data_IF_148211458120
#
_entry.id   IF_148211458120
#
_cell.length_a   1.000
_cell.length_b   1.000
_cell.length_c   1.000
_cell.angle_alpha   90.00
_cell.angle_beta   90.00
_cell.angle_gamma   90.00
#
_symmetry.space_group_name_H-M   'P 1'
#
loop_
_entity.id
_entity.type
_entity.pdbx_description
1 polymer ?
#
# COMPACT_ATOMS: atom_id res chain seq x y z
N UNK A 1 -7.26 26.20 35.05
CA UNK A 1 -7.68 25.83 33.61
C UNK A 1 -6.94 25.13 32.64
N UNK A 2 -6.29 23.97 32.92
CA UNK A 2 -5.31 23.01 32.56
C UNK A 2 -4.92 22.91 31.42
N UNK A 3 -3.59 22.80 30.64
CA UNK A 3 -3.02 23.09 28.98
C UNK A 3 -4.24 21.92 28.46
N UNK A 4 -4.30 21.77 26.75
CA UNK A 4 -4.80 20.97 26.54
C UNK A 4 -3.08 20.41 25.55
N UNK A 5 -2.86 19.49 26.66
CA UNK A 5 -2.18 18.36 26.58
C UNK A 5 -2.25 17.11 24.94
N UNK A 6 -1.98 17.79 23.95
CA UNK A 6 -2.30 17.24 23.19
C UNK A 6 -0.71 16.65 22.43
N UNK A 7 -0.43 15.93 23.48
CA UNK A 7 0.79 14.43 23.12
C UNK A 7 0.71 13.71 22.14
N UNK A 8 1.59 13.48 21.20
CA UNK A 8 1.71 12.61 20.30
C UNK A 8 1.62 11.17 20.72
N UNK A 9 0.96 10.67 20.17
CA UNK A 9 0.97 8.52 20.25
C UNK A 9 2.10 8.00 19.63
N UNK A 10 3.25 9.00 18.96
CA UNK A 10 4.37 8.87 19.43
C UNK A 10 5.81 8.58 20.31
N UNK A 11 5.53 9.01 21.67
CA UNK A 11 5.55 9.03 22.38
C UNK A 11 6.23 7.74 23.53
N UNK A 12 5.24 6.74 23.32
CA UNK A 12 4.77 5.71 23.75
C UNK A 12 6.13 5.12 23.37
N UNK A 13 6.67 4.64 22.34
CA UNK A 13 6.92 3.30 21.44
C UNK A 13 8.37 2.75 21.41
N UNK A 14 9.45 3.95 21.69
CA UNK A 14 10.95 4.02 21.20
C UNK A 14 12.04 3.60 22.32
N UNK A 15 12.38 2.64 22.75
CA UNK A 15 13.51 2.60 23.61
C UNK A 15 14.06 1.39 23.08
N UNK A 16 15.33 1.30 22.38
CA UNK A 16 16.19 0.10 21.82
C UNK A 16 16.39 0.05 20.88
N UNK A 17 17.40 0.07 19.78
CA UNK A 17 17.70 -0.50 18.59
C UNK A 17 17.68 0.28 17.38
N UNK A 18 17.93 1.39 17.26
CA UNK A 18 18.49 1.98 15.92
C UNK A 18 18.35 2.27 14.50
N UNK A 19 18.65 0.66 13.90
CA UNK A 19 18.83 1.08 12.34
C UNK A 19 17.69 0.19 11.61
N UNK A 20 17.13 -1.30 11.85
CA UNK A 20 16.36 -2.30 11.91
C UNK A 20 14.81 -1.65 12.40
N UNK A 21 14.56 -0.75 13.40
CA UNK A 21 13.24 -0.22 13.53
C UNK A 21 12.22 0.36 12.65
N UNK A 22 13.24 1.82 12.19
CA UNK A 22 12.71 2.81 11.87
C UNK A 22 11.28 2.55 10.29
N UNK A 23 11.73 1.71 9.76
CA UNK A 23 10.86 1.00 8.91
C UNK A 23 9.69 0.35 9.32
N UNK A 24 9.79 -0.73 10.42
CA UNK A 24 8.68 -1.13 10.78
C UNK A 24 8.14 -0.23 12.26
N UNK A 25 8.64 0.54 12.32
CA UNK A 25 8.03 1.93 13.36
C UNK A 25 7.02 2.54 12.53
N UNK A 26 7.42 3.49 11.35
CA UNK A 26 6.25 3.88 10.81
C UNK A 26 5.41 3.36 10.39
N UNK A 27 5.55 2.01 9.80
CA UNK A 27 4.03 1.21 9.43
C UNK A 27 3.17 1.26 10.63
N UNK A 28 3.51 0.99 12.02
CA UNK A 28 2.59 1.08 13.20
C UNK A 28 1.76 2.38 13.13
N UNK A 29 2.52 3.39 13.14
CA UNK A 29 2.48 4.99 13.68
C UNK A 29 1.09 5.82 12.88
N UNK A 30 1.43 5.18 11.03
CA UNK A 30 0.71 5.00 10.17
C UNK A 30 -0.67 4.68 9.76
N UNK A 31 -0.66 3.29 10.74
CA UNK A 31 -1.66 2.49 10.66
C UNK A 31 -2.22 2.88 12.01
N UNK A 32 -1.71 3.56 13.45
CA UNK A 32 -2.11 3.88 14.29
C UNK A 32 -3.18 5.44 14.05
N UNK A 33 -2.27 6.20 13.29
CA UNK A 33 -3.07 7.65 12.85
C UNK A 33 -4.02 7.28 12.17
N UNK A 34 -4.70 6.07 11.42
CA UNK A 34 -5.94 5.60 10.83
C UNK A 34 -7.05 5.56 11.79
N UNK A 35 -6.89 5.32 12.89
CA UNK A 35 -7.94 5.29 13.93
C UNK A 35 -8.29 6.54 14.89
N UNK A 36 -9.57 7.04 15.04
CA UNK A 36 -9.59 8.31 15.64
C UNK A 36 -8.89 7.92 17.35
N UNK A 37 -8.96 6.85 17.73
CA UNK A 37 -8.30 6.59 19.31
C UNK A 37 -7.40 5.60 19.52
N UNK A 38 -6.71 5.56 20.51
CA UNK A 38 -6.11 4.19 21.44
C UNK A 38 -7.29 2.54 21.30
N UNK A 39 -8.00 3.43 21.45
CA UNK A 39 -8.86 2.68 22.15
C UNK A 39 -9.76 1.54 20.78
N UNK A 40 -10.04 2.51 19.35
CA UNK A 40 -10.56 1.80 18.70
C UNK A 40 -9.02 1.25 17.53
N UNK A 41 -7.35 1.45 17.85
CA UNK A 41 -6.74 0.56 17.26
C UNK A 41 -6.39 -0.63 17.84
N UNK A 42 -6.83 -0.39 19.39
CA UNK A 42 -6.80 -2.09 20.42
C UNK A 42 -7.83 -2.69 19.82
N UNK A 43 -9.41 -2.41 19.67
CA UNK A 43 -10.00 -2.92 19.60
C UNK A 43 -10.14 -4.03 17.89
N UNK A 44 -9.47 -2.88 17.34
CA UNK A 44 -9.14 -3.75 15.92
C UNK A 44 -8.37 -4.83 16.16
N UNK A 45 -7.06 -4.49 16.96
CA UNK A 45 -5.75 -5.47 17.25
C UNK A 45 -5.82 -6.19 18.39
N UNK A 46 -6.62 -6.42 19.44
CA UNK A 46 -7.38 -7.55 20.11
C UNK A 46 -7.97 -8.99 19.50
N UNK A 47 -7.29 -9.62 19.76
CA UNK A 47 -8.45 -10.69 20.10
C UNK A 47 -8.69 -11.36 21.31
N UNK A 48 -10.11 -12.12 21.66
CA UNK A 48 -10.26 -12.28 22.73
C UNK A 48 -10.13 -11.45 23.99
N UNK A 49 -10.07 -10.28 23.87
CA UNK A 49 -9.27 -9.20 25.09
C UNK A 49 -7.90 -9.02 25.32
N UNK A 50 -7.28 -9.79 24.38
CA UNK A 50 -5.81 -9.76 24.32
C UNK A 50 -5.30 -9.17 23.19
N UNK A 51 -4.75 -8.40 23.57
CA UNK A 51 -3.69 -7.34 22.66
C UNK A 51 -2.92 -8.00 21.92
N UNK A 52 -2.83 -8.27 20.56
CA UNK A 52 -1.73 -8.97 19.41
C UNK A 52 -0.37 -8.50 19.68
N UNK A 53 0.61 -9.07 19.52
CA UNK A 53 1.70 -8.58 19.80
C UNK A 53 2.36 -7.59 18.21
N UNK A 54 2.80 -6.43 18.56
CA UNK A 54 3.20 -5.74 17.40
C UNK A 54 3.82 -6.55 16.20
N UNK A 55 4.44 -7.63 16.26
CA UNK A 55 4.98 -8.00 15.11
C UNK A 55 4.23 -9.09 14.36
N UNK A 56 3.27 -9.34 14.72
CA UNK A 56 1.75 -10.05 14.40
C UNK A 56 0.63 -8.41 13.61
N UNK A 57 1.15 -7.48 13.91
CA UNK A 57 0.32 -6.66 13.47
C UNK A 57 0.74 -6.00 12.01
N UNK A 58 2.14 -5.63 12.55
CA UNK A 58 3.05 -5.54 11.19
C UNK A 58 2.97 -7.15 10.15
N UNK A 59 3.01 -7.99 10.78
CA UNK A 59 2.55 -9.32 9.49
C UNK A 59 1.09 -9.37 9.04
N UNK A 60 0.68 -8.45 10.08
CA UNK A 60 -0.96 -8.66 9.20
C UNK A 60 -0.86 -7.49 8.29
N UNK A 61 -0.58 -6.53 8.61
CA UNK A 61 -0.22 -4.84 7.49
C UNK A 61 0.30 -5.40 6.40
N UNK A 62 1.55 -5.93 6.40
CA UNK A 62 2.98 -6.29 5.45
C UNK A 62 1.65 -7.25 4.17
N UNK A 63 1.08 -8.54 4.62
CA UNK A 63 -0.06 -9.25 4.62
C UNK A 63 -1.10 -8.60 3.55
N UNK A 64 -1.82 -7.60 4.39
CA UNK A 64 -2.65 -6.70 3.41
C UNK A 64 -2.07 -5.76 2.27
N UNK A 65 -0.85 -5.34 2.47
CA UNK A 65 -0.01 -4.58 1.72
C UNK A 65 0.12 -5.69 0.21
N UNK A 66 1.01 -6.85 0.61
CA UNK A 66 1.08 -7.50 -0.31
C UNK A 66 -0.21 -8.05 -1.17
N UNK A 67 -1.44 -8.17 -0.36
CA UNK A 67 -2.75 -8.86 -1.11
C UNK A 67 -2.94 -7.67 -2.00
N UNK A 68 -2.68 -6.65 -1.74
CA UNK A 68 -3.36 -5.42 -2.50
C UNK A 68 -2.40 -4.77 -3.39
N UNK A 69 -1.42 -5.09 -3.36
CA UNK A 69 -0.10 -5.04 -4.57
C UNK A 69 -0.48 -6.29 -5.72
N UNK A 70 -0.81 -7.44 -4.90
CA UNK A 70 -1.54 -8.27 -6.30
C UNK A 70 -2.39 -8.18 -6.76
N UNK A 71 -3.79 -7.01 -6.21
CA UNK A 71 -4.83 -6.51 -6.73
C UNK A 71 -4.75 -5.83 -7.70
N UNK A 72 -3.86 -4.87 -7.70
CA UNK A 72 -3.35 -3.68 -8.57
C UNK A 72 -2.68 -4.44 -9.50
N UNK A 73 -1.24 -4.91 -9.30
CA UNK A 73 -0.66 -5.21 -10.42
C UNK A 73 -1.75 -6.32 -11.50
N UNK A 74 -2.89 -6.88 -11.19
CA UNK A 74 -3.65 -7.78 -11.75
C UNK A 74 -4.41 -6.69 -12.51
N UNK A 75 -5.31 -5.53 -11.94
CA UNK A 75 -5.64 -4.98 -12.41
C UNK A 75 -4.49 -4.03 -13.86
N UNK A 76 -3.48 -3.76 -13.22
CA UNK A 76 -2.84 -3.03 -14.27
C UNK A 76 -2.97 -4.03 -15.68
N UNK A 77 -2.41 -5.52 -15.52
CA UNK A 77 -2.44 -6.56 -16.42
C UNK A 77 -3.44 -6.26 -17.44
N UNK A 78 -4.95 -6.31 -16.84
CA UNK A 78 -6.09 -6.73 -17.20
C UNK A 78 -6.17 -5.14 -17.85
N UNK A 79 -6.05 -4.29 -17.15
CA UNK A 79 -6.38 -3.36 -17.87
C UNK A 79 -5.12 -2.72 -19.21
N UNK A 80 -3.83 -3.38 -19.20
CA UNK A 80 -3.61 -3.38 -20.77
C UNK A 80 -3.19 -4.67 -21.41
N UNK A 81 -4.40 -5.45 -21.54
CA UNK A 81 -4.36 -6.95 -22.05
C UNK A 81 -3.37 -7.83 -21.17
N UNK A 82 -2.91 -8.44 -20.63
CA UNK A 82 -2.22 -8.92 -20.03
C UNK A 82 -0.63 -8.53 -20.90
N UNK A 83 -0.38 -7.13 -21.56
CA UNK A 83 0.77 -7.05 -22.27
C UNK A 83 0.98 -5.28 -21.28
N UNK A 84 2.08 -5.71 -20.49
CA UNK A 84 2.61 -4.37 -20.29
C UNK A 84 3.47 -3.37 -20.80
N UNK A 85 3.75 -4.10 -21.67
CA UNK A 85 4.48 -3.30 -22.87
C UNK A 85 3.52 -2.66 -23.65
N UNK A 86 2.21 -2.58 -24.11
CA UNK A 86 1.04 -2.00 -24.30
C UNK A 86 1.36 -0.66 -24.86
N UNK A 87 1.36 -0.05 -26.08
CA UNK A 87 1.61 1.72 -26.52
C UNK A 87 1.10 2.50 -25.54
N UNK A 88 -0.24 1.83 -24.92
CA UNK A 88 -0.98 2.80 -24.09
C UNK A 88 -0.31 3.18 -22.80
N UNK A 89 0.66 2.08 -22.30
CA UNK A 89 1.25 2.10 -21.24
C UNK A 89 2.41 3.34 -21.39
N UNK A 90 2.97 3.73 -22.52
CA UNK A 90 3.89 4.51 -22.91
C UNK A 90 5.26 4.37 -21.86
N UNK A 91 5.50 2.95 -22.15
CA UNK A 91 7.01 2.56 -21.59
C UNK A 91 6.94 2.71 -20.02
N UNK A 92 5.98 3.05 -19.30
CA UNK A 92 5.84 3.17 -17.99
C UNK A 92 6.59 2.01 -17.22
N UNK A 93 5.95 0.50 -17.71
CA UNK A 93 6.63 -0.92 -17.15
C UNK A 93 7.88 -0.92 -17.58
N UNK A 94 8.60 -0.19 -18.47
CA UNK A 94 9.77 -0.33 -18.75
C UNK A 94 11.14 -0.24 -18.24
N UNK A 95 11.80 -1.13 -17.91
CA UNK A 95 13.91 -0.59 -17.00
C UNK A 95 14.63 -0.75 -18.61
N UNK A 96 15.64 -0.32 -18.35
CA UNK A 96 16.64 -0.56 -19.16
C UNK A 96 17.77 -0.68 -18.37
N UNK A 97 18.41 -1.92 -18.47
CA UNK A 97 19.49 -2.23 -17.46
C UNK A 97 20.36 -2.88 -18.71
N UNK A 98 21.82 -2.19 -18.33
CA UNK A 98 23.11 -2.76 -19.49
C UNK A 98 22.10 -2.84 -20.82
N UNK A 99 21.93 -1.66 -21.55
CA UNK A 99 21.21 -1.37 -22.62
C UNK A 99 20.31 -2.81 -22.92
N UNK A 100 19.98 -3.40 -22.06
CA UNK A 100 18.50 -4.26 -22.57
C UNK A 100 17.39 -3.89 -21.93
N UNK A 101 16.61 -3.54 -22.78
CA UNK A 101 14.85 -3.46 -22.18
C UNK A 101 14.50 -4.28 -21.78
N UNK A 102 13.70 -4.05 -20.48
CA UNK A 102 12.88 -5.01 -19.56
C UNK A 102 12.03 -5.23 -18.90
N UNK A 103 10.60 -5.52 -18.95
CA UNK A 103 9.54 -5.61 -18.83
C UNK A 103 9.94 -5.40 -17.11
N UNK A 104 8.74 -4.93 -16.22
CA UNK A 104 9.08 -5.07 -14.76
C UNK A 104 7.55 -6.10 -14.85
N UNK A 105 8.08 -6.97 -14.15
CA UNK A 105 7.05 -8.21 -14.01
C UNK A 105 6.71 -8.41 -12.19
N UNK A 106 7.44 -8.01 -11.16
CA UNK A 106 7.41 -8.02 -9.92
C UNK A 106 5.79 -6.99 -9.49
N UNK A 107 5.05 -7.82 -8.75
CA UNK A 107 3.84 -7.42 -7.89
C UNK A 107 3.97 -5.86 -7.67
N UNK A 108 4.60 -6.18 -6.66
CA UNK A 108 4.76 -4.54 -5.76
C UNK A 108 5.34 -3.49 -6.83
N UNK A 109 6.01 -3.45 -7.81
CA UNK A 109 6.69 -2.52 -8.65
C UNK A 109 5.20 -2.09 -10.05
N UNK A 110 5.06 -3.41 -10.18
CA UNK A 110 3.56 -3.11 -11.13
C UNK A 110 2.68 -2.40 -10.60
N UNK A 111 2.36 -2.42 -9.12
CA UNK A 111 0.81 -1.82 -8.61
C UNK A 111 1.66 -0.62 -8.08
N UNK A 112 3.03 -0.43 -7.83
CA UNK A 112 3.09 0.96 -7.71
C UNK A 112 3.37 2.51 -9.04
N UNK A 113 3.65 1.66 -10.04
CA UNK A 113 3.53 2.15 -11.28
C UNK A 113 2.26 2.31 -11.94
N UNK A 114 1.27 1.79 -11.48
CA UNK A 114 -0.29 1.39 -11.83
C UNK A 114 -0.72 2.43 -11.27
N UNK A 115 -0.47 2.75 -9.98
CA UNK A 115 -1.22 3.87 -8.85
C UNK A 115 -0.73 5.53 -9.35
N UNK A 116 0.50 5.19 -9.39
CA UNK A 116 1.18 6.36 -10.22
C UNK A 116 0.52 6.77 -11.69
N UNK A 117 0.53 5.87 -12.68
CA UNK A 117 -0.68 6.29 -13.95
C UNK A 117 -1.37 6.46 -13.06
N UNK A 118 -3.00 5.68 -13.02
CA UNK A 118 -3.89 6.31 -11.93
C UNK A 118 -3.78 7.59 -11.61
N UNK A 119 -3.28 8.07 -11.15
CA UNK A 119 -2.72 9.00 -10.28
C UNK A 119 -2.68 10.52 -11.30
N UNK A 120 -1.88 10.28 -12.35
CA UNK A 120 -0.64 11.31 -13.24
C UNK A 120 -1.52 10.99 -14.60
N UNK A 121 -2.39 10.16 -15.13
CA UNK A 121 -2.70 10.41 -16.41
C UNK A 121 -4.27 9.82 -15.87
N UNK A 122 -4.99 10.86 -16.63
CA UNK A 122 -6.22 11.26 -16.47
C UNK A 122 -6.97 10.49 -17.47
N UNK A 123 -6.98 10.34 -18.39
CA UNK A 123 -7.37 9.26 -19.64
C UNK A 123 -7.32 7.85 -18.60
N UNK A 124 -6.16 7.24 -18.73
CA UNK A 124 -5.82 6.15 -18.14
C UNK A 124 -6.92 5.88 -16.53
N UNK A 125 -6.98 6.87 -16.05
CA UNK A 125 -7.87 6.95 -14.44
C UNK A 125 -9.44 7.00 -15.25
N UNK A 126 -9.89 7.28 -15.84
CA UNK A 126 -10.82 7.45 -16.80
C UNK A 126 -10.78 6.21 -17.26
N UNK A 127 -10.60 5.69 -18.10
CA UNK A 127 -11.11 4.56 -18.93
C UNK A 127 -10.80 3.26 -17.80
N UNK A 128 -10.32 3.55 -16.61
CA UNK A 128 -9.97 2.13 -15.71
C UNK A 128 -11.56 2.72 -15.21
N UNK A 129 -11.97 3.89 -14.70
CA UNK A 129 -13.18 4.03 -14.07
C UNK A 129 -14.32 3.14 -14.53
N UNK A 130 -14.21 3.47 -16.07
CA UNK A 130 -15.28 2.72 -17.03
C UNK A 130 -15.12 1.45 -16.48
N UNK A 131 -14.10 1.17 -16.48
CA UNK A 131 -13.71 -0.52 -16.82
C UNK A 131 -14.45 -1.57 -15.59
N UNK A 132 -14.30 -0.39 -14.05
CA UNK A 132 -14.55 -0.87 -12.95
C UNK A 132 -16.08 -1.00 -13.04
N UNK A 133 -17.05 0.19 -13.76
CA UNK A 133 -18.26 0.60 -13.49
C UNK A 133 -18.86 -0.73 -14.41
N UNK A 134 -18.88 -1.20 -15.41
CA UNK A 134 -19.27 -2.49 -16.37
C UNK A 134 -18.59 -3.63 -15.75
N UNK A 135 -18.84 -3.68 -14.52
CA UNK A 135 -19.38 -5.26 -13.86
C UNK A 135 -20.25 -6.06 -14.30
N UNK A 136 -20.51 -6.17 -15.91
CA UNK A 136 -20.68 -7.57 -16.08
C UNK A 136 -18.95 -8.41 -16.25
N UNK A 137 -19.08 -9.33 -15.73
CA UNK A 137 -18.42 -10.44 -14.94
C UNK A 137 -16.95 -9.81 -13.97
N UNK A 138 -17.33 -9.55 -12.76
CA UNK A 138 -16.94 -10.61 -11.46
C UNK A 138 -17.49 -11.12 -11.00
#
# INVERSE_FOLDING_TARGET
MGKLEGLPAASFMVKGVAASIKTHTTFLVEECQRFLSEEDFWARYSTAGVRLRYQNILDTLKEARESQEKSDAAAARRFFHDNLDHPDADGAFACTKTGQRRIKEKDSVVAEIWRELLANNPKISRRWAEVQRDHRFI
#
